data_IF_550944967128
#
_entry.id   IF_550944967128
#
_cell.length_a   1.000
_cell.length_b   1.000
_cell.length_c   1.000
_cell.angle_alpha   90.00
_cell.angle_beta   90.00
_cell.angle_gamma   90.00
#
_symmetry.space_group_name_H-M   'P 1'
#
loop_
_entity.id
_entity.type
_entity.pdbx_description
1 polymer ?
#
# COMPACT_ATOMS: atom_id res chain seq x y z
N UNK A 1 -37.94 44.53 19.14
CA UNK A 1 -37.29 42.83 19.72
C UNK A 1 -37.59 42.15 18.89
N UNK A 2 -38.35 41.17 18.06
CA UNK A 2 -38.74 40.22 17.40
C UNK A 2 -37.53 40.89 15.78
N UNK A 3 -37.83 41.33 15.51
CA UNK A 3 -37.26 42.11 14.21
C UNK A 3 -35.40 41.97 14.30
N UNK A 4 -34.86 42.80 15.34
CA UNK A 4 -33.39 42.69 15.73
C UNK A 4 -33.17 41.31 16.02
N UNK A 5 -34.00 40.14 16.39
CA UNK A 5 -33.87 38.63 16.50
C UNK A 5 -33.85 38.24 14.95
N UNK A 6 -34.79 38.43 14.73
CA UNK A 6 -34.62 37.98 13.03
C UNK A 6 -33.27 38.25 12.12
N UNK A 7 -32.86 39.67 12.39
CA UNK A 7 -32.18 39.95 11.43
C UNK A 7 -30.79 39.26 11.94
N UNK A 8 -30.80 39.17 13.33
CA UNK A 8 -29.30 37.91 13.95
C UNK A 8 -29.59 36.82 13.30
N UNK A 9 -30.63 36.26 13.49
CA UNK A 9 -30.76 34.60 12.57
C UNK A 9 -30.44 34.47 11.28
N UNK A 10 -30.85 35.74 10.27
CA UNK A 10 -30.42 35.47 9.18
C UNK A 10 -28.77 35.89 8.80
N UNK A 11 -28.37 36.60 9.60
CA UNK A 11 -26.96 36.83 9.23
C UNK A 11 -25.80 35.68 9.57
N UNK A 12 -26.44 35.05 10.61
CA UNK A 12 -25.93 33.68 11.25
C UNK A 12 -25.52 32.73 10.30
N UNK A 13 -27.31 32.34 9.67
CA UNK A 13 -27.68 31.68 8.37
C UNK A 13 -26.21 31.70 7.65
N UNK A 14 -26.00 32.87 7.06
CA UNK A 14 -25.52 33.47 5.57
C UNK A 14 -23.49 33.01 5.89
N UNK A 15 -23.54 33.64 7.73
CA UNK A 15 -21.74 33.39 8.27
C UNK A 15 -22.01 31.59 7.81
N UNK A 16 -22.70 31.23 8.71
CA UNK A 16 -22.35 29.80 8.34
C UNK A 16 -22.52 28.58 6.83
N UNK A 17 -23.15 29.23 5.99
CA UNK A 17 -22.88 29.35 4.70
C UNK A 17 -22.19 29.45 3.98
N UNK A 18 -20.94 30.63 4.05
CA UNK A 18 -20.07 31.15 3.87
C UNK A 18 -18.69 30.29 4.28
N UNK A 19 -18.64 29.82 5.93
CA UNK A 19 -18.05 29.42 6.15
C UNK A 19 -17.80 27.79 5.64
N UNK A 20 -19.04 27.05 5.47
CA UNK A 20 -19.29 25.57 4.95
C UNK A 20 -18.68 25.76 3.15
N UNK A 21 -18.83 26.92 3.19
CA UNK A 21 -18.63 27.04 1.52
C UNK A 21 -16.96 27.28 1.24
N UNK A 22 -16.51 27.69 2.22
CA UNK A 22 -14.82 27.89 2.21
C UNK A 22 -14.40 25.98 2.29
N UNK A 23 -14.77 25.83 3.51
CA UNK A 23 -14.25 24.54 4.03
C UNK A 23 -13.91 23.91 2.73
N UNK A 24 -15.75 24.03 1.58
CA UNK A 24 -15.20 22.86 0.75
C UNK A 24 -14.34 23.45 -0.42
N UNK A 25 -14.28 24.49 -0.69
CA UNK A 25 -12.80 24.95 -1.36
C UNK A 25 -11.55 24.88 -0.75
N UNK A 26 -11.44 24.91 0.43
CA UNK A 26 -10.57 24.22 0.80
C UNK A 26 -10.07 22.90 0.95
N UNK A 27 -10.66 22.36 0.72
CA UNK A 27 -10.44 20.40 0.63
C UNK A 27 -9.40 20.68 -0.58
N UNK A 28 -8.28 20.56 -0.01
CA UNK A 28 -7.09 20.22 -1.67
C UNK A 28 -7.51 18.28 -1.36
N UNK A 29 -7.86 17.99 -2.66
CA UNK A 29 -7.36 16.34 -3.11
C UNK A 29 -6.67 16.24 -2.69
N UNK A 30 -6.04 15.49 -1.77
CA UNK A 30 -4.88 14.58 -1.49
C UNK A 30 -4.16 13.93 -2.99
N UNK A 31 -3.93 15.16 -3.84
CA UNK A 31 -3.06 14.26 -5.08
C UNK A 31 -1.77 13.12 -4.11
N UNK A 32 -2.23 12.25 -3.88
CA UNK A 32 -0.94 10.77 -4.10
C UNK A 32 -1.04 11.26 -5.45
N UNK A 33 0.96 11.76 -5.71
CA UNK A 33 1.38 11.65 -7.15
C UNK A 33 1.16 10.12 -7.49
N UNK A 34 0.33 10.29 -8.62
CA UNK A 34 0.18 9.31 -9.16
C UNK A 34 1.56 8.33 -9.52
N UNK A 35 1.87 7.47 -8.53
CA UNK A 35 3.23 6.79 -9.35
C UNK A 35 2.73 5.82 -10.30
N UNK A 36 3.26 6.08 -11.49
CA UNK A 36 2.66 5.28 -12.63
C UNK A 36 3.54 3.53 -12.75
N UNK A 37 4.49 4.27 -11.91
CA UNK A 37 5.73 3.30 -12.09
C UNK A 37 5.21 1.92 -11.00
N UNK A 38 5.45 0.88 -11.21
CA UNK A 38 5.73 -0.39 -10.28
C UNK A 38 6.66 -0.30 -9.28
N UNK A 39 6.12 -0.24 -7.79
CA UNK A 39 7.24 -0.44 -6.84
C UNK A 39 7.79 -1.47 -7.28
N UNK A 40 9.46 -1.10 -7.34
CA UNK A 40 10.43 -1.94 -6.72
C UNK A 40 10.46 -2.34 -5.27
N UNK A 41 10.87 -3.62 -4.92
CA UNK A 41 11.09 -4.18 -3.79
C UNK A 41 12.78 -4.54 -3.83
N UNK A 42 13.58 -3.81 -2.97
CA UNK A 42 14.67 -4.82 -2.48
C UNK A 42 14.49 -5.32 -1.52
N UNK A 43 14.67 -6.51 -1.43
CA UNK A 43 14.51 -7.80 -0.46
C UNK A 43 15.89 -8.01 0.09
N UNK A 44 15.56 -7.95 1.87
CA UNK A 44 17.19 -8.14 1.94
C UNK A 44 16.94 -8.91 3.15
N UNK A 45 17.29 -10.41 3.29
CA UNK A 45 16.80 -11.28 4.49
C UNK A 45 17.77 -12.55 4.79
N UNK A 46 17.01 -13.80 5.47
CA UNK A 46 17.24 -15.00 5.06
C UNK A 46 16.40 -16.27 4.56
N UNK A 47 16.43 -17.20 4.67
CA UNK A 47 15.75 -18.31 3.72
C UNK A 47 14.62 -18.02 3.34
N UNK A 48 13.77 -17.14 4.57
CA UNK A 48 12.08 -16.87 4.35
C UNK A 48 11.82 -16.31 3.12
N UNK A 49 13.28 -15.10 2.45
CA UNK A 49 12.60 -14.19 1.77
C UNK A 49 13.73 -14.62 0.35
N UNK A 50 14.48 -15.42 0.66
CA UNK A 50 15.74 -16.26 -0.39
C UNK A 50 14.85 -16.56 -1.69
N UNK A 51 14.64 -16.04 -2.90
CA UNK A 51 13.99 -16.92 -3.80
C UNK A 51 15.12 -17.62 -4.65
N UNK A 52 16.12 -17.43 -4.45
CA UNK A 52 17.70 -18.22 -4.87
C UNK A 52 18.48 -17.79 -4.90
N UNK A 53 18.92 -17.15 -4.44
CA UNK A 53 20.32 -16.37 -4.01
C UNK A 53 21.37 -16.71 -3.17
N UNK A 54 20.67 -17.89 -1.98
CA UNK A 54 21.83 -19.15 -2.01
C UNK A 54 22.63 -19.86 -2.47
N UNK A 55 21.83 -20.40 -3.65
CA UNK A 55 21.81 -21.65 -4.56
C UNK A 55 22.79 -20.72 -5.70
N UNK A 56 22.36 -19.41 -6.07
CA UNK A 56 22.83 -18.62 -7.23
C UNK A 56 24.22 -18.16 -6.55
N UNK A 57 24.73 -17.96 -5.23
CA UNK A 57 25.84 -17.16 -4.95
C UNK A 57 27.08 -18.18 -4.56
N UNK A 58 26.50 -19.58 -3.95
CA UNK A 58 27.13 -20.30 -2.96
C UNK A 58 27.01 -21.33 -3.84
N UNK A 59 26.36 -21.86 -5.09
CA UNK A 59 26.32 -23.04 -5.58
C UNK A 59 25.87 -24.26 -4.61
N UNK A 60 24.86 -24.01 -3.07
CA UNK A 60 24.39 -24.85 -2.72
C UNK A 60 22.54 -25.76 -3.10
N UNK A 61 23.67 -26.62 -3.23
CA UNK A 61 21.97 -27.52 -3.67
C UNK A 61 20.76 -27.79 -2.98
N UNK A 62 19.74 -27.22 -3.40
CA UNK A 62 18.18 -26.92 -2.73
C UNK A 62 17.81 -28.14 -3.46
N UNK A 63 17.40 -29.32 -3.08
CA UNK A 63 16.62 -30.28 -3.77
C UNK A 63 15.17 -30.53 -3.19
N UNK A 64 14.33 -31.75 -3.65
CA UNK A 64 13.28 -32.06 -3.23
C UNK A 64 13.33 -32.68 -1.50
N UNK A 65 12.89 -31.71 -0.49
CA UNK A 65 10.92 -31.98 -1.07
C UNK A 65 10.81 -30.09 -1.45
N UNK A 66 11.77 -29.30 -1.52
CA UNK A 66 11.73 -27.58 -1.32
C UNK A 66 11.22 -27.65 -2.78
N UNK A 67 9.89 -26.88 -3.17
CA UNK A 67 8.93 -26.84 -4.48
C UNK A 67 8.07 -27.73 -4.77
N UNK A 68 7.92 -28.96 -4.06
CA UNK A 68 6.90 -30.04 -3.80
C UNK A 68 5.56 -29.58 -4.38
N UNK A 69 4.85 -28.72 -4.01
CA UNK A 69 3.64 -28.11 -3.45
C UNK A 69 3.11 -27.20 -4.36
N UNK A 70 4.04 -26.16 -4.32
CA UNK A 70 3.58 -25.10 -5.34
C UNK A 70 4.42 -25.69 -6.77
N UNK A 71 5.18 -25.53 -7.07
CA UNK A 71 5.89 -25.44 -8.62
C UNK A 71 6.02 -26.84 -8.62
N UNK A 72 5.93 -27.71 -8.11
CA UNK A 72 6.55 -29.22 -8.68
C UNK A 72 7.72 -29.70 -9.00
N UNK A 73 8.51 -28.85 -8.28
CA UNK A 73 10.29 -29.11 -8.66
C UNK A 73 10.65 -28.06 -7.76
N UNK A 74 11.81 -28.47 -7.47
CA UNK A 74 12.84 -27.61 -6.69
C UNK A 74 13.17 -26.20 -7.32
N UNK A 75 12.89 -24.92 -7.15
CA UNK A 75 13.36 -23.82 -7.39
C UNK A 75 14.57 -22.76 -6.72
N UNK A 76 15.32 -23.82 -6.02
CA UNK A 76 16.46 -22.82 -5.14
C UNK A 76 15.90 -22.28 -3.82
N UNK A 77 14.96 -22.61 -3.48
CA UNK A 77 14.04 -22.19 -2.47
C UNK A 77 14.30 -22.96 -1.17
N UNK A 78 14.43 -22.27 0.03
CA UNK A 78 14.03 -23.23 1.36
C UNK A 78 12.03 -23.35 1.68
N UNK A 79 11.65 -23.98 0.74
CA UNK A 79 10.05 -23.81 0.87
C UNK A 79 9.12 -24.38 0.12
N UNK A 80 8.65 -25.51 0.11
CA UNK A 80 7.72 -25.84 -0.64
C UNK A 80 7.42 -25.48 -1.43
N UNK A 81 6.76 -24.25 -1.56
CA UNK A 81 6.35 -23.15 -2.80
C UNK A 81 6.32 -21.97 -2.63
N UNK A 82 5.44 -20.69 -2.49
CA UNK A 82 5.54 -19.47 -2.66
C UNK A 82 6.31 -19.09 -1.33
N UNK A 83 6.61 -17.53 -1.30
CA UNK A 83 7.25 -16.75 -0.45
C UNK A 83 6.79 -15.72 0.00
N UNK A 84 6.92 -15.13 1.05
CA UNK A 84 5.68 -13.92 1.36
C UNK A 84 6.03 -12.63 0.33
N UNK A 85 7.50 -12.74 -0.10
CA UNK A 85 8.01 -12.08 -1.00
C UNK A 85 7.41 -11.66 -2.22
N UNK A 86 6.50 -13.37 -3.09
CA UNK A 86 5.81 -13.20 -4.16
C UNK A 86 4.45 -12.88 -3.94
N UNK A 87 3.57 -12.62 -2.71
CA UNK A 87 2.45 -11.88 -2.43
C UNK A 87 2.73 -10.33 -2.30
N UNK A 88 3.60 -9.72 -2.27
CA UNK A 88 4.07 -8.69 -2.05
C UNK A 88 4.01 -7.73 -3.64
N UNK A 89 4.94 -8.98 -4.82
CA UNK A 89 5.60 -8.44 -5.82
C UNK A 89 4.59 -8.49 -6.77
N UNK A 90 3.08 -9.14 -6.52
CA UNK A 90 1.78 -9.18 -7.38
C UNK A 90 1.35 -7.72 -8.02
#
# INVERSE_FOLDING_TARGET
MATLFLYSNTFSFFFITLVSLALLILRQPSRAASCTARPVIFNFGDSNSDTGGLVAGLGYPIGFPNGRLFFRRSTGRLSDGRLLIDFLCK
#
